data_IF_635997937868
#
_entry.id   IF_635997937868
#
_cell.length_a   1.000
_cell.length_b   1.000
_cell.length_c   1.000
_cell.angle_alpha   90.00
_cell.angle_beta   90.00
_cell.angle_gamma   90.00
#
_symmetry.space_group_name_H-M   'P 1'
#
loop_
_entity.id
_entity.type
_entity.pdbx_description
1 polymer ?
#
# COMPACT_ATOMS: atom_id res chain seq x y z
N UNK A 1 19.15 11.21 6.91
CA UNK A 1 17.85 10.72 6.71
C UNK A 1 16.63 10.96 7.46
N UNK A 2 15.65 11.09 7.77
CA UNK A 2 15.08 11.42 8.83
C UNK A 2 13.92 10.15 8.42
N UNK A 3 13.88 9.65 9.45
CA UNK A 3 13.35 7.98 9.96
C UNK A 3 11.87 8.37 9.82
N UNK A 4 11.24 9.73 9.80
CA UNK A 4 9.46 9.56 10.09
C UNK A 4 9.18 9.90 8.61
N UNK A 5 9.75 10.47 7.70
CA UNK A 5 9.70 10.94 6.70
C UNK A 5 9.87 9.37 5.48
N UNK A 6 9.01 8.96 4.75
CA UNK A 6 8.68 7.88 3.64
C UNK A 6 7.68 7.21 3.18
N UNK A 7 6.75 6.86 2.09
CA UNK A 7 6.46 6.96 1.20
C UNK A 7 5.81 5.08 1.76
N UNK A 8 4.69 4.92 1.60
CA UNK A 8 4.12 3.28 2.14
C UNK A 8 2.98 3.06 1.67
N UNK A 9 3.21 1.70 1.38
CA UNK A 9 1.91 0.80 0.69
C UNK A 9 1.38 0.35 2.00
N UNK A 10 0.68 0.40 2.40
CA UNK A 10 0.06 -0.76 3.64
C UNK A 10 -1.57 -1.71 2.57
N UNK A 11 -0.94 -3.06 2.86
CA UNK A 11 -1.84 -3.71 2.72
C UNK A 11 -3.04 -3.92 4.15
N UNK A 12 -4.43 -4.25 3.86
CA UNK A 12 -5.12 -4.46 5.04
C UNK A 12 -5.91 -5.16 4.58
N UNK A 13 -5.33 -6.57 5.56
CA UNK A 13 -6.46 -7.83 5.49
C UNK A 13 -7.86 -8.23 5.69
N UNK A 14 -7.72 -7.55 6.86
CA UNK A 14 -8.88 -7.12 7.91
C UNK A 14 -10.26 -6.18 6.76
N UNK A 15 -9.67 -6.08 5.72
CA UNK A 15 -10.93 -5.02 4.73
C UNK A 15 -11.12 -6.23 3.59
N UNK A 16 -10.38 -7.17 3.55
CA UNK A 16 -10.10 -8.67 2.34
C UNK A 16 -12.16 -8.71 2.06
N UNK A 17 -12.34 -9.30 3.14
CA UNK A 17 -13.70 -9.83 3.02
C UNK A 17 -14.79 -8.91 3.74
N UNK A 18 -14.50 -7.61 3.57
CA UNK A 18 -15.57 -6.87 4.42
C UNK A 18 -16.94 -6.52 3.69
N UNK A 19 -17.97 -6.83 4.77
CA UNK A 19 -19.73 -7.42 3.73
C UNK A 19 -19.70 -5.75 3.28
N UNK A 20 -19.42 -4.39 4.31
CA UNK A 20 -19.69 -3.05 3.61
C UNK A 20 -18.51 -3.02 2.32
N UNK A 21 -19.39 -2.49 1.28
CA UNK A 21 -18.08 -1.85 0.07
C UNK A 21 -17.21 -0.78 0.13
N UNK A 22 -17.78 -0.35 1.59
CA UNK A 22 -17.33 1.09 1.47
C UNK A 22 -16.15 0.78 2.34
N UNK A 23 -15.70 -0.47 3.30
CA UNK A 23 -14.82 -0.78 4.07
C UNK A 23 -13.73 -1.54 3.06
N UNK A 24 -14.24 -2.23 2.36
CA UNK A 24 -13.76 -3.59 1.18
C UNK A 24 -13.17 -2.63 0.42
N UNK A 25 -13.48 -1.13 0.26
CA UNK A 25 -12.44 0.01 -0.51
C UNK A 25 -11.66 0.12 0.13
N UNK A 26 -11.38 0.23 1.15
CA UNK A 26 -9.96 0.58 2.22
C UNK A 26 -8.97 -0.82 2.06
N UNK A 27 -8.67 -1.47 0.68
CA UNK A 27 -8.34 -2.74 1.02
C UNK A 27 -6.27 -2.99 1.03
N UNK A 28 -6.13 -1.45 0.26
CA UNK A 28 -5.03 -1.22 -0.23
C UNK A 28 -4.83 0.21 -0.08
N UNK A 29 -3.30 1.16 0.52
CA UNK A 29 -4.07 2.15 0.82
C UNK A 29 -1.87 2.18 0.66
N UNK A 30 -1.91 3.76 -0.13
CA UNK A 30 -1.12 4.30 -0.30
C UNK A 30 -1.00 5.95 0.98
N UNK A 31 -0.09 6.02 1.25
CA UNK A 31 0.88 7.24 2.39
C UNK A 31 2.25 7.65 2.17
N UNK A 32 1.94 8.92 2.23
CA UNK A 32 3.49 9.32 2.74
C UNK A 32 3.69 9.95 3.67
N UNK A 33 4.36 9.61 5.07
CA UNK A 33 4.21 10.25 6.27
C UNK A 33 5.47 11.38 6.20
N UNK A 34 5.08 11.61 7.44
CA UNK A 34 4.26 12.35 8.22
C UNK A 34 3.29 13.14 7.45
N UNK A 35 3.23 14.22 6.64
CA UNK A 35 2.26 15.16 6.17
C UNK A 35 1.09 14.39 5.48
N UNK A 36 1.24 13.42 4.83
CA UNK A 36 0.06 12.60 4.57
C UNK A 36 -0.35 11.62 4.51
N UNK A 37 -0.98 11.07 6.00
CA UNK A 37 -1.28 10.06 6.91
C UNK A 37 -2.34 9.77 6.27
N UNK A 38 -3.37 8.36 5.80
CA UNK A 38 -4.29 7.74 5.53
C UNK A 38 -5.77 8.55 6.14
N UNK A 39 -6.10 9.38 7.15
CA UNK A 39 -7.07 9.73 7.69
C UNK A 39 -7.28 11.15 6.77
N UNK A 40 -6.43 12.08 6.57
CA UNK A 40 -5.71 13.13 6.00
C UNK A 40 -6.08 13.26 4.82
N UNK A 41 -5.50 12.13 3.80
CA UNK A 41 -5.72 11.64 2.64
C UNK A 41 -7.26 11.30 2.04
N UNK A 42 -8.23 10.73 2.89
CA UNK A 42 -9.00 9.96 2.83
C UNK A 42 -10.29 11.41 2.88
N UNK A 43 -9.91 11.95 4.14
CA UNK A 43 -10.66 13.32 4.01
C UNK A 43 -10.93 14.16 3.10
N UNK A 44 -9.19 14.29 2.57
CA UNK A 44 -9.11 15.20 1.55
C UNK A 44 -9.79 15.27 0.35
N UNK A 45 -9.50 13.65 -0.08
CA UNK A 45 -9.67 13.03 -1.58
C UNK A 45 -9.94 11.49 -1.05
N UNK A 46 -11.42 11.77 -0.92
CA UNK A 46 -11.71 10.35 -0.69
C UNK A 46 -11.71 9.06 -2.13
N UNK A 47 -11.45 8.10 -1.82
CA UNK A 47 -10.95 6.52 -2.56
C UNK A 47 -10.00 7.04 -3.74
N UNK A 48 -8.86 7.86 -3.14
CA UNK A 48 -7.68 8.45 -4.54
C UNK A 48 -6.70 7.30 -4.31
N UNK A 49 -6.19 7.44 -2.69
CA UNK A 49 -5.14 6.69 -2.01
C UNK A 49 -5.24 5.80 -1.90
N UNK A 50 -6.28 4.83 -2.18
CA UNK A 50 -6.75 3.77 -1.61
C UNK A 50 -7.88 2.63 -2.72
N UNK A 51 -7.95 1.85 -2.55
CA UNK A 51 -8.46 0.74 -3.38
C UNK A 51 -8.96 -0.73 -2.63
N UNK A 52 -10.12 -0.86 -2.94
CA UNK A 52 -10.12 -2.71 -3.29
C UNK A 52 -9.46 -3.50 -3.36
N UNK A 53 -9.21 -4.81 -3.28
CA UNK A 53 -8.22 -5.84 -3.80
C UNK A 53 -9.47 -6.68 -4.66
N UNK A 54 -9.50 -6.53 -5.48
CA UNK A 54 -10.99 -7.02 -6.38
C UNK A 54 -11.28 -8.63 -6.24
N UNK A 55 -9.99 -9.29 -6.33
CA UNK A 55 -9.42 -10.45 -6.12
C UNK A 55 -8.38 -10.97 -4.76
N UNK A 56 -8.96 -10.46 -3.82
CA UNK A 56 -8.79 -10.36 -2.41
C UNK A 56 -8.56 -12.05 -1.89
N UNK A 57 -7.42 -12.64 -1.52
CA UNK A 57 -7.27 -13.69 -0.76
C UNK A 57 -7.97 -13.88 0.54
N UNK A 58 -8.02 -15.18 0.98
CA UNK A 58 -8.15 -15.09 1.97
C UNK A 58 -7.19 -14.44 3.17
N UNK A 59 -7.50 -13.72 4.06
CA UNK A 59 -6.99 -12.58 5.21
C UNK A 59 -5.97 -13.34 5.49
N UNK A 60 -5.52 -14.88 5.53
CA UNK A 60 -4.63 -15.68 6.15
C UNK A 60 -4.09 -16.22 5.73
N UNK A 61 -4.10 -15.93 4.16
CA UNK A 61 -3.27 -16.63 2.71
C UNK A 61 -2.45 -15.84 2.65
N UNK A 62 -1.37 -16.53 1.80
CA UNK A 62 -0.68 -15.69 1.13
C UNK A 62 -0.68 -14.34 -0.14
N UNK A 63 -0.55 -13.11 0.06
CA UNK A 63 -0.64 -12.41 -1.29
C UNK A 63 0.70 -12.10 -1.40
N UNK A 64 0.49 -11.81 -3.42
CA UNK A 64 1.99 -11.02 -3.84
C UNK A 64 1.62 -9.77 -3.92
N UNK A 65 2.65 -8.54 -2.97
CA UNK A 65 2.70 -7.41 -3.84
C UNK A 65 4.41 -6.97 -4.57
N UNK A 66 3.79 -6.68 -5.45
CA UNK A 66 5.06 -5.95 -6.14
C UNK A 66 4.89 -4.34 -5.62
N UNK A 67 5.45 -3.51 -5.16
CA UNK A 67 5.55 -2.01 -5.57
C UNK A 67 6.92 -1.09 -5.77
N UNK A 68 6.21 -0.46 -7.39
CA UNK A 68 7.41 0.17 -7.91
C UNK A 68 7.12 1.80 -7.56
N UNK A 69 8.78 1.88 -7.54
CA UNK A 69 9.13 3.31 -7.49
C UNK A 69 9.70 4.49 -8.01
N UNK A 70 9.00 4.77 -9.30
CA UNK A 70 10.05 5.19 -10.21
C UNK A 70 9.51 6.45 -11.35
N UNK A 71 10.19 7.28 -11.57
CA UNK A 71 10.04 8.23 -12.42
C UNK A 71 8.97 9.21 -12.04
N UNK A 72 8.55 9.72 -10.37
CA UNK A 72 8.20 10.12 -9.58
C UNK A 72 6.59 9.69 -9.60
N UNK A 73 6.11 8.18 -9.78
CA UNK A 73 5.38 7.69 -9.32
C UNK A 73 5.77 6.42 -8.75
N UNK A 74 4.55 6.02 -7.55
CA UNK A 74 4.18 4.69 -6.88
C UNK A 74 3.38 3.95 -7.89
N UNK A 75 3.40 2.47 -8.10
CA UNK A 75 2.59 1.54 -8.62
C UNK A 75 2.56 0.55 -7.32
N UNK A 76 1.09 -0.14 -7.15
CA UNK A 76 1.12 -0.99 -6.86
C UNK A 76 0.06 -2.54 -6.96
N UNK A 77 0.88 -3.61 -7.62
CA UNK A 77 0.40 -4.57 -8.29
C UNK A 77 -0.02 -5.50 -7.46
N UNK A 78 -0.96 -6.26 -7.25
CA UNK A 78 -1.47 -7.42 -6.80
C UNK A 78 -1.67 -8.82 -7.10
N UNK A 79 -1.07 -9.87 -6.75
CA UNK A 79 -1.11 -11.28 -7.09
C UNK A 79 -0.83 -10.86 -8.88
N UNK A 80 -0.16 -10.63 -9.12
CA UNK A 80 0.79 -10.89 -10.52
C UNK A 80 0.06 -10.09 -11.40
N UNK A 81 -1.15 -9.18 -10.88
CA UNK A 81 -1.57 -8.49 -12.01
C UNK A 81 -0.96 -7.73 -13.28
N UNK A 82 -1.17 -7.65 -14.45
CA UNK A 82 -0.67 -7.14 -15.42
C UNK A 82 -0.78 -5.33 -15.44
N UNK A 83 -2.04 -5.07 -15.04
CA UNK A 83 -2.11 -3.38 -14.12
C UNK A 83 -1.63 -3.44 -12.98
N UNK A 84 -1.48 -2.04 -12.26
CA UNK A 84 -1.49 -1.69 -11.23
C UNK A 84 -3.04 -1.62 -10.47
N UNK A 85 -2.74 -1.53 -9.20
CA UNK A 85 -4.39 -1.74 -8.46
C UNK A 85 -4.11 -0.26 -7.73
N UNK A 86 -2.83 0.22 -7.87
CA UNK A 86 -2.83 2.19 -7.72
C UNK A 86 -1.72 2.39 -8.41
N UNK A 87 -1.85 3.35 -9.00
CA UNK A 87 -1.02 3.88 -10.16
C UNK A 87 -1.23 5.72 -9.65
N UNK A 88 -0.49 6.08 -8.74
CA UNK A 88 -0.18 7.27 -8.13
C UNK A 88 0.72 7.74 -8.49
N UNK A 89 0.89 9.55 -8.69
CA UNK A 89 2.35 10.26 -8.63
C UNK A 89 2.84 10.04 -6.89
N UNK A 90 3.94 10.79 -6.98
CA UNK A 90 4.48 10.54 -5.58
C UNK A 90 4.60 11.87 -5.16
N UNK A 91 3.89 11.45 -3.56
CA UNK A 91 3.32 12.90 -2.90
C UNK A 91 3.84 13.61 -2.47
N UNK A 92 5.76 13.07 -2.22
CA UNK A 92 6.79 13.96 -2.16
C UNK A 92 8.17 13.44 -3.25
N UNK A 93 8.82 14.38 -3.09
CA UNK A 93 9.98 14.45 -3.58
C UNK A 93 11.04 13.96 -3.44
N UNK A 94 11.09 12.38 -2.75
CA UNK A 94 12.34 11.64 -1.71
C UNK A 94 13.07 11.02 -3.46
N UNK A 95 14.39 10.92 -2.65
CA UNK A 95 15.32 10.58 -3.97
C UNK A 95 15.79 8.70 -3.37
N UNK A 96 14.87 8.46 -2.99
CA UNK A 96 14.71 6.76 -2.67
C UNK A 96 15.71 6.43 -2.13
N UNK A 97 16.28 4.71 -1.90
CA UNK A 97 17.26 4.56 -1.42
C UNK A 97 17.45 3.06 -0.51
N UNK A 98 16.46 3.32 0.34
CA UNK A 98 16.22 2.14 1.34
C UNK A 98 14.71 2.14 0.71
N UNK A 99 14.41 0.20 1.73
CA UNK A 99 13.06 -0.32 1.98
C UNK A 99 13.05 -1.14 2.90
N UNK A 100 12.16 -0.99 3.73
CA UNK A 100 11.56 -1.70 4.67
C UNK A 100 10.27 -2.60 4.81
N UNK A 101 9.54 -3.05 5.62
CA UNK A 101 8.92 -4.22 5.64
C UNK A 101 8.21 -3.66 7.10
N UNK A 102 7.21 -3.66 7.08
CA UNK A 102 6.41 -3.10 8.27
C UNK A 102 4.93 -4.15 8.87
N UNK A 103 4.56 -4.25 9.78
CA UNK A 103 3.42 -4.74 10.23
C UNK A 103 3.18 -3.96 11.53
N UNK A 104 1.59 -4.21 11.57
CA UNK A 104 0.95 -2.60 12.12
C UNK A 104 0.91 -2.69 13.19
N UNK A 105 0.41 -2.03 14.43
CA UNK A 105 0.55 -2.49 15.63
C UNK A 105 -0.30 -3.43 16.39
N UNK A 106 0.24 -4.27 17.00
CA UNK A 106 -0.60 -5.66 17.67
C UNK A 106 -0.99 -5.75 16.69
N UNK A 107 -0.57 -6.69 15.15
CA UNK A 107 -0.43 -7.82 14.40
C UNK A 107 0.59 -8.10 13.97
N UNK A 108 -0.09 -9.73 13.90
CA UNK A 108 1.16 -10.81 13.19
C UNK A 108 1.62 -10.28 12.05
N UNK A 109 2.81 -10.68 11.06
CA UNK A 109 2.63 -10.75 9.93
C UNK A 109 3.73 -11.26 9.62
N UNK A 110 3.88 -12.15 8.30
CA UNK A 110 4.80 -13.27 7.85
C UNK A 110 5.39 -12.54 6.70
N UNK A 111 6.62 -12.14 5.96
CA UNK A 111 7.30 -11.92 5.19
C UNK A 111 8.11 -13.31 4.38
N UNK A 112 7.88 -13.74 2.92
CA UNK A 112 8.77 -14.55 2.26
C UNK A 112 9.38 -13.92 0.85
N UNK A 113 10.01 -14.20 0.17
CA UNK A 113 10.33 -14.00 -1.29
C UNK A 113 10.56 -12.62 -1.25
N UNK A 114 11.02 -11.84 -0.78
CA UNK A 114 11.33 -10.33 -0.84
C UNK A 114 12.55 -10.42 -2.38
N UNK A 115 12.37 -9.51 -3.18
CA UNK A 115 13.18 -9.55 -4.05
C UNK A 115 13.09 -7.51 -4.59
N UNK A 116 14.58 -7.42 -4.40
CA UNK A 116 14.41 -6.04 -4.90
C UNK A 116 14.90 -5.78 -6.45
N UNK A 117 14.09 -5.42 -7.73
CA UNK A 117 14.07 -5.34 -8.94
C UNK A 117 14.72 -3.98 -9.25
N UNK A 118 15.35 -3.65 -8.48
CA UNK A 118 16.08 -2.33 -9.13
C UNK A 118 17.34 -2.39 -9.89
#
# INVERSE_FOLDING_TARGET
MDKDTYDVVYVRPFRFRAEDPAQAAHGLQYMSLPDHPWPVLRERSPGVYESAIGSAPDPDHWMHLMVRFRSGRMQAFVNGAATPQLDLPLLTQGTGGRAALWVGNNSSGAFRNLRDCS
#
